data_IF_790032303852
#
_entry.id   IF_790032303852
#
_cell.length_a   1.000
_cell.length_b   1.000
_cell.length_c   1.000
_cell.angle_alpha   90.00
_cell.angle_beta   90.00
_cell.angle_gamma   90.00
#
_symmetry.space_group_name_H-M   'P 1'
#
loop_
_entity.id
_entity.type
_entity.pdbx_description
1 polymer ?
#
# COMPACT_ATOMS: atom_id res chain seq x y z
N UNK A 1 -40.47 35.72 26.02
CA UNK A 1 -39.56 35.28 25.67
C UNK A 1 -38.59 34.47 25.75
N UNK A 2 -39.03 33.30 24.75
CA UNK A 2 -37.93 31.94 25.08
C UNK A 2 -36.93 32.13 23.89
N UNK A 3 -35.67 32.09 24.78
CA UNK A 3 -34.37 31.95 24.44
C UNK A 3 -34.33 30.46 23.54
N UNK A 4 -34.22 30.76 22.28
CA UNK A 4 -33.78 30.00 21.37
C UNK A 4 -32.20 29.33 21.40
N UNK A 5 -31.76 28.30 22.32
CA UNK A 5 -30.35 28.06 22.09
C UNK A 5 -30.18 27.76 20.88
N UNK A 6 -28.59 28.55 20.69
CA UNK A 6 -27.82 27.99 18.73
C UNK A 6 -28.13 26.70 19.32
N UNK A 7 -28.40 25.43 18.36
CA UNK A 7 -28.46 24.45 18.22
C UNK A 7 -26.67 24.33 17.59
N UNK A 8 -25.61 23.23 18.34
CA UNK A 8 -24.64 23.43 18.17
C UNK A 8 -24.27 22.63 16.89
N UNK A 9 -23.52 23.80 16.09
CA UNK A 9 -23.13 23.56 14.84
C UNK A 9 -22.64 21.92 14.77
N UNK A 10 -23.03 21.05 14.01
CA UNK A 10 -22.84 19.53 13.22
C UNK A 10 -21.40 19.61 13.16
N UNK A 11 -20.04 19.64 13.74
CA UNK A 11 -19.16 19.60 13.41
C UNK A 11 -19.23 18.90 11.68
N UNK A 12 -18.85 20.07 10.61
CA UNK A 12 -19.01 19.58 9.36
C UNK A 12 -18.04 18.34 9.38
N UNK A 13 -18.55 16.74 8.70
CA UNK A 13 -17.81 15.90 8.74
C UNK A 13 -17.03 16.67 7.14
N UNK A 14 -15.72 16.05 7.25
CA UNK A 14 -15.12 16.15 6.08
C UNK A 14 -15.07 15.53 4.93
N UNK A 15 -15.05 16.01 3.85
CA UNK A 15 -15.96 15.15 2.09
C UNK A 15 -14.47 14.69 1.92
N UNK A 16 -14.60 14.06 1.15
CA UNK A 16 -13.23 13.68 0.08
C UNK A 16 -14.28 13.95 -1.45
N UNK A 17 -13.49 14.99 -2.22
CA UNK A 17 -14.01 14.47 -3.53
C UNK A 17 -12.81 14.03 -4.57
N UNK A 18 -13.84 13.18 -5.17
CA UNK A 18 -12.50 12.75 -6.26
C UNK A 18 -12.82 13.59 -7.63
N UNK A 19 -12.00 14.40 -7.99
CA UNK A 19 -11.37 14.82 -9.44
C UNK A 19 -11.12 13.82 -10.70
N UNK A 20 -10.45 12.95 -10.25
CA UNK A 20 -10.25 12.44 -11.70
C UNK A 20 -9.70 11.14 -11.48
N UNK A 21 -9.82 10.34 -12.46
CA UNK A 21 -9.76 8.87 -12.25
C UNK A 21 -9.00 8.61 -13.36
N UNK A 22 -8.07 7.80 -13.35
CA UNK A 22 -6.97 7.27 -14.59
C UNK A 22 -6.24 6.51 -14.40
N UNK A 23 -5.71 5.85 -15.22
CA UNK A 23 -4.58 4.49 -15.15
C UNK A 23 -3.17 5.02 -15.66
N UNK A 24 -2.38 4.75 -14.66
CA UNK A 24 -0.92 5.28 -15.41
C UNK A 24 -0.73 3.66 -15.90
N UNK A 25 -0.43 3.17 -17.01
CA UNK A 25 0.59 2.01 -17.70
C UNK A 25 1.99 2.33 -18.26
N UNK A 26 2.28 1.41 -17.86
CA UNK A 26 3.99 0.83 -18.08
C UNK A 26 4.16 2.10 -19.34
N UNK A 27 5.38 2.76 -20.18
CA UNK A 27 5.90 3.22 -20.63
C UNK A 27 6.58 2.44 -22.34
N UNK A 28 7.16 0.93 -21.48
CA UNK A 28 7.68 -0.53 -22.49
C UNK A 28 6.62 -1.50 -22.14
N UNK A 29 6.42 -1.90 -23.18
CA UNK A 29 5.50 -2.98 -23.53
C UNK A 29 5.95 -4.33 -22.37
N UNK A 30 5.34 -5.72 -21.89
CA UNK A 30 5.84 -6.39 -21.50
C UNK A 30 5.58 -7.47 -22.24
N UNK A 31 6.62 -8.77 -22.42
CA UNK A 31 6.50 -9.61 -23.78
C UNK A 31 5.19 -10.25 -23.02
N UNK A 32 4.47 -11.15 -24.01
CA UNK A 32 3.28 -11.29 -23.72
C UNK A 32 3.85 -12.86 -23.05
N UNK A 33 2.64 -12.87 -21.88
CA UNK A 33 2.09 -14.67 -21.82
C UNK A 33 3.74 -14.43 -20.11
N UNK A 34 4.19 -13.04 -19.93
CA UNK A 34 5.08 -13.43 -18.58
C UNK A 34 3.91 -13.88 -17.60
N UNK A 35 4.42 -14.14 -16.46
CA UNK A 35 3.36 -14.07 -15.42
C UNK A 35 4.48 -14.30 -13.99
N UNK A 36 4.09 -14.18 -12.82
CA UNK A 36 4.51 -14.21 -11.68
C UNK A 36 3.68 -15.05 -11.57
N UNK A 37 4.04 -16.33 -10.35
CA UNK A 37 3.44 -17.42 -9.38
C UNK A 37 3.47 -16.56 -7.81
N UNK A 38 2.03 -17.47 -7.45
CA UNK A 38 1.73 -16.99 -6.45
C UNK A 38 1.23 -18.51 -5.86
N UNK A 39 2.26 -19.08 -5.02
CA UNK A 39 2.06 -20.43 -4.72
C UNK A 39 1.14 -20.25 -3.24
N UNK A 40 0.18 -21.34 -3.59
CA UNK A 40 -0.94 -21.38 -2.09
C UNK A 40 -0.70 -22.95 -1.91
N UNK A 41 -0.20 -23.00 -0.70
CA UNK A 41 0.50 -24.62 -0.55
C UNK A 41 -1.26 -25.48 0.20
N UNK A 42 -2.64 -24.78 0.39
CA UNK A 42 -3.79 -25.05 0.52
C UNK A 42 -4.63 -24.76 -0.50
N UNK A 43 -5.20 -25.12 -2.05
CA UNK A 43 -5.88 -24.02 -2.84
C UNK A 43 -7.56 -24.66 -2.35
N UNK A 44 -8.50 -24.00 -2.44
CA UNK A 44 -8.55 -22.37 -2.95
C UNK A 44 -7.77 -21.56 -1.94
N UNK A 45 -7.32 -20.71 -2.26
CA UNK A 45 -7.21 -18.92 -1.54
C UNK A 45 -8.73 -18.74 -0.88
N UNK A 46 -8.57 -18.64 0.62
CA UNK A 46 -9.93 -18.18 0.85
C UNK A 46 -10.30 -16.69 0.59
N UNK A 47 -11.43 -16.26 0.23
CA UNK A 47 -11.83 -14.76 -0.02
C UNK A 47 -11.29 -13.77 1.01
N UNK A 48 -11.46 -13.38 2.31
CA UNK A 48 -10.45 -12.94 2.81
C UNK A 48 -9.23 -12.46 3.01
N UNK A 49 -8.31 -13.78 2.31
CA UNK A 49 -7.06 -13.66 2.15
C UNK A 49 -6.81 -12.31 0.79
N UNK A 50 -7.95 -12.59 -0.28
CA UNK A 50 -7.42 -11.74 -1.37
C UNK A 50 -7.36 -10.35 -0.96
N UNK A 51 -7.92 -9.66 -0.15
CA UNK A 51 -8.57 -8.62 0.31
C UNK A 51 -7.54 -8.02 1.41
N UNK A 52 -6.66 -9.06 2.04
CA UNK A 52 -5.17 -8.42 2.44
C UNK A 52 -4.84 -7.60 1.79
N UNK A 53 -4.10 -6.35 2.05
CA UNK A 53 -3.14 -5.38 1.76
C UNK A 53 -2.55 -4.16 2.12
N UNK A 54 -1.55 -4.02 1.99
CA UNK A 54 -0.50 -3.02 2.35
C UNK A 54 -1.70 -1.50 2.62
N UNK A 55 -1.97 -0.37 3.21
CA UNK A 55 -1.93 0.90 3.23
C UNK A 55 -0.68 1.45 3.82
N UNK A 56 -0.62 2.24 2.47
CA UNK A 56 0.30 3.36 3.06
C UNK A 56 -0.23 4.65 2.40
N UNK A 57 -0.24 5.75 3.63
CA UNK A 57 -0.01 7.10 3.56
C UNK A 57 0.85 8.22 3.67
N UNK A 58 1.74 9.10 2.68
CA UNK A 58 2.61 10.13 2.88
C UNK A 58 2.03 11.15 3.00
N UNK A 59 1.97 11.73 4.08
CA UNK A 59 1.76 13.46 3.88
C UNK A 59 2.92 14.72 3.99
N UNK A 60 2.76 15.50 2.99
CA UNK A 60 3.73 16.41 2.51
C UNK A 60 2.78 17.92 3.15
N UNK A 61 3.53 18.89 3.43
CA UNK A 61 3.44 20.08 3.36
C UNK A 61 3.68 20.70 1.73
N UNK A 62 2.57 21.98 1.52
CA UNK A 62 2.83 22.97 0.57
C UNK A 62 3.70 23.89 1.00
N UNK A 63 4.59 23.68 -0.02
CA UNK A 63 5.55 24.64 -0.58
C UNK A 63 5.51 26.59 -0.20
N UNK A 64 4.16 26.62 0.08
CA UNK A 64 3.92 28.00 0.84
C UNK A 64 3.83 29.03 -0.37
N UNK A 65 2.59 28.56 -1.00
CA UNK A 65 2.10 30.07 -1.85
C UNK A 65 1.51 29.48 -2.22
N UNK A 66 0.43 30.54 -3.59
CA UNK A 66 -0.54 29.70 -4.30
C UNK A 66 0.18 30.07 -5.43
N UNK A 67 0.79 28.83 -5.91
CA UNK A 67 1.03 28.16 -6.84
C UNK A 67 -0.03 27.63 -8.22
N UNK A 68 0.26 28.39 -9.72
CA UNK A 68 -1.26 27.46 -10.24
C UNK A 68 -0.26 26.22 -10.62
N UNK A 69 0.50 25.39 -10.07
CA UNK A 69 1.44 24.60 -10.73
C UNK A 69 0.48 23.24 -10.13
N UNK A 70 -0.39 23.06 -9.17
CA UNK A 70 -0.72 21.84 -8.61
C UNK A 70 -1.51 21.00 -9.31
N UNK A 71 -1.81 21.48 -10.75
CA UNK A 71 -2.64 20.90 -12.26
C UNK A 71 -1.10 19.71 -12.46
N UNK A 72 0.12 20.82 -13.23
CA UNK A 72 1.22 20.06 -13.57
C UNK A 72 1.43 18.96 -12.84
N UNK A 73 1.61 19.02 -11.67
CA UNK A 73 2.25 17.83 -10.68
C UNK A 73 0.90 16.63 -10.91
N UNK A 74 0.03 16.90 -11.62
CA UNK A 74 -0.87 15.19 -11.37
C UNK A 74 -0.39 14.14 -12.70
N UNK A 75 -0.22 15.24 -14.31
CA UNK A 75 0.41 14.83 -15.19
C UNK A 75 2.05 14.20 -15.16
N UNK A 76 2.68 15.04 -13.91
CA UNK A 76 3.84 14.46 -13.35
C UNK A 76 3.70 13.19 -12.72
N UNK A 77 2.58 13.15 -11.92
CA UNK A 77 3.26 12.36 -11.02
C UNK A 77 2.80 10.63 -11.99
N UNK A 78 1.12 10.99 -13.07
CA UNK A 78 1.48 10.29 -13.92
C UNK A 78 2.21 9.33 -14.90
N UNK A 79 3.22 10.63 -15.43
CA UNK A 79 3.52 10.12 -16.47
C UNK A 79 5.16 9.36 -15.61
N UNK A 80 5.58 9.48 -14.81
CA UNK A 80 6.72 8.97 -13.76
C UNK A 80 6.38 8.24 -13.05
N UNK A 81 4.46 7.69 -12.81
CA UNK A 81 4.55 6.64 -12.31
C UNK A 81 4.69 5.26 -13.73
N UNK A 82 4.31 5.25 -14.58
CA UNK A 82 3.93 4.85 -16.16
C UNK A 82 5.46 4.90 -16.41
N UNK A 83 6.47 5.89 -16.30
CA UNK A 83 7.76 4.97 -16.49
C UNK A 83 8.29 4.08 -15.47
N UNK A 84 8.51 4.74 -14.19
CA UNK A 84 8.51 3.63 -12.99
C UNK A 84 7.98 1.80 -13.18
N UNK A 85 6.49 1.97 -13.65
CA UNK A 85 5.81 0.50 -13.67
C UNK A 85 6.75 -0.04 -15.27
N UNK A 86 7.65 0.65 -15.94
CA UNK A 86 8.25 0.10 -16.85
C UNK A 86 9.49 -0.66 -16.77
N UNK A 87 9.65 -0.77 -15.42
CA UNK A 87 11.00 -1.33 -14.29
C UNK A 87 10.37 -2.13 -13.40
N UNK A 88 9.32 -2.67 -13.37
CA UNK A 88 8.40 -3.05 -12.22
C UNK A 88 6.87 -3.38 -12.99
N UNK A 89 7.10 -4.03 -14.35
CA UNK A 89 5.56 -4.63 -14.72
C UNK A 89 4.52 -5.03 -14.05
N UNK A 90 4.83 -6.03 -12.57
CA UNK A 90 4.28 -6.87 -11.45
C UNK A 90 3.07 -6.40 -11.07
N UNK A 91 3.72 -4.64 -10.79
CA UNK A 91 2.74 -3.64 -10.52
C UNK A 91 1.25 -3.23 -11.17
N UNK A 92 1.55 -3.39 -12.41
CA UNK A 92 0.72 -3.18 -13.49
C UNK A 92 0.03 -4.26 -13.62
N UNK A 93 0.13 -5.51 -13.52
CA UNK A 93 -0.52 -6.80 -13.76
C UNK A 93 -1.87 -7.13 -13.17
N UNK A 94 -2.42 -7.81 -13.23
CA UNK A 94 -3.72 -8.35 -13.12
C UNK A 94 -3.67 -9.89 -12.32
N UNK A 95 -4.44 -10.34 -11.62
CA UNK A 95 -4.12 -11.71 -10.53
C UNK A 95 -5.01 -12.64 -11.81
N UNK A 96 -4.64 -13.93 -11.40
CA UNK A 96 -5.47 -14.92 -12.31
C UNK A 96 -5.63 -15.84 -11.37
N UNK A 97 -6.43 -16.68 -11.52
CA UNK A 97 -6.33 -18.34 -11.08
C UNK A 97 -6.07 -19.76 -12.16
N UNK A 98 -4.84 -20.38 -11.51
CA UNK A 98 -4.55 -21.25 -12.92
C UNK A 98 -5.29 -22.47 -12.33
N UNK A 99 -5.38 -23.56 -12.74
CA UNK A 99 -6.54 -24.68 -13.08
C UNK A 99 -5.63 -25.39 -12.21
N UNK A 100 -5.02 -25.17 -11.50
CA UNK A 100 -4.53 -25.92 -10.23
C UNK A 100 -4.78 -25.50 -8.66
N UNK A 101 -5.86 -24.53 -9.34
CA UNK A 101 -6.22 -24.02 -8.07
C UNK A 101 -5.12 -22.65 -7.47
N UNK A 102 -3.83 -22.74 -7.84
CA UNK A 102 -3.30 -21.46 -7.42
C UNK A 102 -3.24 -20.33 -8.12
N UNK A 103 -2.35 -19.57 -7.79
CA UNK A 103 -2.46 -17.92 -8.42
C UNK A 103 -1.12 -17.50 -9.14
N UNK A 104 -1.54 -16.60 -9.62
CA UNK A 104 -0.73 -16.14 -10.49
C UNK A 104 -0.66 -14.31 -11.19
N UNK A 105 0.14 -13.35 -10.92
CA UNK A 105 0.15 -11.89 -11.80
C UNK A 105 0.52 -12.02 -13.19
N UNK A 106 -0.44 -11.98 -13.74
CA UNK A 106 0.02 -11.86 -15.33
C UNK A 106 0.07 -10.60 -15.34
N UNK A 107 1.52 -10.32 -15.85
CA UNK A 107 1.84 -9.12 -16.39
C UNK A 107 1.73 -8.93 -17.78
N UNK A 108 0.04 -7.85 -17.70
CA UNK A 108 -0.83 -7.37 -19.07
C UNK A 108 -0.36 -6.31 -19.75
N UNK A 109 0.20 -5.29 -18.57
CA UNK A 109 0.33 -4.12 -18.64
C UNK A 109 -0.88 -3.22 -18.68
N UNK A 110 -2.05 -3.79 -18.09
CA UNK A 110 -3.58 -3.15 -17.56
C UNK A 110 -3.33 -1.78 -16.72
N UNK A 111 -1.97 -1.61 -16.27
CA UNK A 111 -1.54 -0.46 -15.05
C UNK A 111 -2.10 -0.19 -13.70
N UNK A 112 -2.03 0.88 -13.44
CA UNK A 112 -2.43 1.47 -11.86
C UNK A 112 -3.65 2.15 -11.69
N UNK A 113 -4.56 2.08 -10.93
CA UNK A 113 -5.46 2.93 -10.72
C UNK A 113 -4.92 4.15 -10.25
N UNK A 114 -4.59 5.29 -10.69
CA UNK A 114 -4.54 6.88 -10.07
C UNK A 114 -5.82 7.68 -9.91
N UNK A 115 -6.17 7.98 -8.79
CA UNK A 115 -7.05 8.62 -8.31
C UNK A 115 -6.43 10.38 -8.14
N UNK A 116 -7.05 11.38 -8.55
CA UNK A 116 -7.10 12.98 -7.90
C UNK A 116 -7.88 12.93 -7.36
N UNK A 117 -7.48 13.66 -6.24
CA UNK A 117 -8.63 13.87 -5.19
C UNK A 117 -8.52 15.22 -4.65
N UNK A 118 -9.29 15.77 -3.77
CA UNK A 118 -9.29 17.24 -3.15
C UNK A 118 -9.84 16.98 -1.92
N UNK A 119 -9.59 17.00 -0.04
CA UNK A 119 -10.21 16.83 0.66
C UNK A 119 -10.80 18.61 1.25
N UNK A 120 -12.23 18.14 2.05
CA UNK A 120 -12.47 19.87 2.75
C UNK A 120 -11.96 19.72 3.84
N UNK A 121 -10.64 19.41 4.09
CA UNK A 121 -9.90 19.92 5.69
C UNK A 121 -8.61 20.34 5.01
N UNK A 122 -7.91 21.10 6.47
CA UNK A 122 -6.48 21.19 6.13
C UNK A 122 -5.54 19.92 6.52
N UNK A 123 -4.06 19.83 6.13
CA UNK A 123 -3.59 19.32 6.86
C UNK A 123 -3.60 18.61 7.89
N UNK A 124 -3.46 20.34 8.72
CA UNK A 124 -3.28 19.80 10.77
C UNK A 124 -4.71 19.57 11.02
N UNK A 125 -5.42 19.98 10.55
CA UNK A 125 -6.80 19.22 11.48
C UNK A 125 -7.35 18.01 10.82
N UNK A 126 -6.52 17.31 9.49
CA UNK A 126 -6.44 16.57 9.05
C UNK A 126 -5.93 15.13 10.24
N UNK A 127 -4.59 15.50 10.63
CA UNK A 127 -3.62 15.01 11.05
C UNK A 127 -4.33 14.75 12.35
N UNK A 128 -4.86 16.02 13.02
CA UNK A 128 -5.36 16.17 14.41
C UNK A 128 -6.34 15.06 14.60
N UNK A 129 -6.18 14.35 16.11
CA UNK A 129 -7.24 13.99 16.53
C UNK A 129 -6.43 12.48 17.21
N UNK A 130 -7.03 12.14 18.05
CA UNK A 130 -6.51 11.10 19.04
C UNK A 130 -7.48 9.70 18.53
N UNK A 131 -6.81 8.74 17.93
CA UNK A 131 -7.71 7.09 17.65
C UNK A 131 -8.52 7.29 16.27
N UNK A 132 -8.85 8.01 15.96
CA UNK A 132 -9.29 8.04 14.29
C UNK A 132 -8.40 8.44 13.05
N UNK A 133 -7.16 8.77 13.15
CA UNK A 133 -6.24 9.15 11.69
C UNK A 133 -6.42 7.56 11.38
N UNK A 134 -6.19 6.61 11.52
CA UNK A 134 -5.97 4.92 10.59
C UNK A 134 -7.60 5.14 9.65
N UNK A 135 -8.73 5.21 10.27
CA UNK A 135 -10.04 5.16 9.88
C UNK A 135 -10.33 5.94 8.94
N UNK A 136 -9.40 7.48 9.15
CA UNK A 136 -9.79 8.52 7.95
C UNK A 136 -8.72 8.05 6.59
N UNK A 137 -8.02 7.75 7.00
CA UNK A 137 -6.69 7.38 5.87
C UNK A 137 -7.59 6.12 4.64
N UNK A 138 -8.24 5.79 4.97
CA UNK A 138 -8.94 5.04 3.76
C UNK A 138 -9.72 5.59 2.98
N UNK A 139 -10.19 6.68 3.33
CA UNK A 139 -10.71 7.82 2.45
C UNK A 139 -9.30 8.53 2.03
N UNK A 140 -8.50 8.53 2.16
CA UNK A 140 -6.63 8.57 1.21
C UNK A 140 -6.12 7.84 0.07
N UNK A 141 -6.35 6.85 0.78
CA UNK A 141 -6.01 5.38 0.44
C UNK A 141 -7.24 4.48 -0.69
N UNK A 142 -7.74 4.63 -1.50
CA UNK A 142 -8.60 4.12 -2.16
C UNK A 142 -8.36 2.16 -2.71
N UNK A 143 -9.86 1.74 -2.51
CA UNK A 143 -9.77 0.13 -2.70
C UNK A 143 -10.95 -0.18 -3.14
N UNK A 144 -10.67 -1.63 -3.63
CA UNK A 144 -11.97 -2.38 -4.23
C UNK A 144 -11.25 -3.46 -4.08
N UNK A 145 -12.37 -4.32 -3.30
CA UNK A 145 -12.30 -5.82 -3.03
C UNK A 145 -11.71 -6.90 -3.69
N UNK A 146 -11.11 -7.62 -4.04
CA UNK A 146 -10.56 -8.45 -5.48
C UNK A 146 -11.99 -9.32 -5.83
N UNK A 147 -12.44 -9.48 -6.79
CA UNK A 147 -13.73 -10.54 -7.01
C UNK A 147 -12.47 -11.74 -6.74
N UNK A 148 -13.39 -13.04 -6.34
CA UNK A 148 -12.52 -14.07 -6.81
C UNK A 148 -12.87 -15.08 -7.95
N UNK A 149 -14.43 -14.48 -8.58
CA UNK A 149 -14.39 -14.99 -9.61
C UNK A 149 -13.76 -14.72 -10.93
N UNK A 150 -13.80 -13.42 -11.04
CA UNK A 150 -13.51 -12.59 -11.89
C UNK A 150 -12.50 -11.82 -11.59
N UNK A 151 -10.75 -12.51 -10.90
CA UNK A 151 -9.98 -11.48 -10.50
C UNK A 151 -8.82 -10.48 -11.23
N UNK A 152 -8.62 -11.10 -12.45
CA UNK A 152 -8.17 -10.30 -13.58
C UNK A 152 -9.01 -8.68 -13.92
N UNK A 153 -10.04 -8.16 -13.93
CA UNK A 153 -11.14 -7.67 -13.75
C UNK A 153 -10.41 -6.15 -12.55
N UNK A 154 -10.39 -6.97 -11.49
CA UNK A 154 -9.60 -6.11 -10.00
C UNK A 154 -8.23 -5.61 -10.39
N UNK A 155 -8.29 -4.42 -10.05
CA UNK A 155 -6.75 -3.73 -9.91
C UNK A 155 -6.38 -4.11 -8.61
N UNK A 156 -5.25 -5.08 -8.46
CA UNK A 156 -4.65 -5.54 -7.39
C UNK A 156 -3.69 -3.87 -6.40
N UNK A 157 -3.58 -2.81 -7.04
CA UNK A 157 -2.74 -1.51 -6.65
C UNK A 157 -3.51 -0.72 -7.01
N UNK A 158 -4.01 0.47 -6.07
CA UNK A 158 -4.19 1.82 -6.31
C UNK A 158 -3.24 2.83 -5.59
N UNK A 159 -3.29 4.18 -6.37
CA UNK A 159 -2.70 5.07 -6.00
C UNK A 159 -3.66 6.49 -5.60
N UNK A 160 -3.53 7.36 -4.84
CA UNK A 160 -4.52 8.70 -4.93
C UNK A 160 -3.48 9.48 -4.74
N UNK A 161 -3.43 10.77 -5.24
CA UNK A 161 -2.75 12.21 -4.73
C UNK A 161 -4.02 12.95 -4.06
N UNK A 162 -4.00 13.64 -3.06
CA UNK A 162 -5.32 13.81 -2.23
C UNK A 162 -4.67 15.37 -2.13
N UNK A 163 -5.36 16.32 -2.66
CA UNK A 163 -5.03 17.70 -1.88
C UNK A 163 -5.73 18.12 -0.98
N UNK A 164 -5.37 19.03 0.19
CA UNK A 164 -5.79 19.76 1.17
C UNK A 164 -5.90 21.06 0.97
N UNK A 165 -7.16 21.74 2.09
CA UNK A 165 -7.85 23.01 1.52
C UNK A 165 -6.17 23.54 2.38
N UNK A 166 -6.04 25.14 2.01
CA UNK A 166 -4.96 25.80 2.64
C UNK A 166 -3.77 25.92 2.01
N UNK A 167 -2.83 25.60 2.80
CA UNK A 167 -1.07 25.96 2.36
C UNK A 167 -0.48 25.31 1.36
N UNK A 168 -1.80 24.66 0.62
CA UNK A 168 -1.08 23.42 -0.29
C UNK A 168 -0.69 21.98 0.29
N UNK A 169 -0.56 21.57 1.65
CA UNK A 169 -0.63 20.42 1.53
C UNK A 169 -1.14 19.48 0.65
N UNK A 170 -0.49 18.30 0.86
CA UNK A 170 -1.15 17.34 0.16
C UNK A 170 -0.88 15.59 0.52
N UNK A 171 -1.48 14.46 0.54
CA UNK A 171 -1.16 13.14 0.82
C UNK A 171 -0.97 12.30 -0.62
N UNK A 172 0.19 11.38 -0.48
CA UNK A 172 0.09 10.16 -1.92
C UNK A 172 -0.50 8.98 -0.74
N UNK A 173 -1.67 8.43 -0.94
CA UNK A 173 -1.92 7.22 -0.30
C UNK A 173 -2.03 6.25 -1.63
N UNK A 174 -1.84 5.14 -0.87
CA UNK A 174 -1.46 3.62 -1.33
C UNK A 174 -2.32 2.97 -1.06
N UNK A 175 -2.73 1.40 -1.70
CA UNK A 175 -3.16 0.71 -1.40
C UNK A 175 -2.92 -0.29 -2.39
N UNK A 176 -2.09 -1.85 -2.25
CA UNK A 176 -1.87 -3.10 -2.79
C UNK A 176 -1.73 -4.41 -1.77
N UNK A 177 -2.24 -5.22 -2.88
CA UNK A 177 -2.83 -6.15 -2.33
C UNK A 177 -1.84 -7.07 -2.12
N UNK A 178 -1.63 -7.42 -0.94
CA UNK A 178 -0.33 -8.16 -0.26
C UNK A 178 -0.28 -9.60 -1.08
N UNK A 179 -1.25 -10.01 -2.10
CA UNK A 179 -1.03 -11.36 -2.86
C UNK A 179 0.19 -10.51 -4.34
N UNK A 180 -0.02 -9.22 -4.21
CA UNK A 180 0.98 -8.50 -5.29
C UNK A 180 2.06 -7.95 -4.71
N UNK A 181 2.27 -7.59 -3.62
CA UNK A 181 3.56 -7.13 -3.18
C UNK A 181 3.33 -7.71 -1.62
N UNK A 182 4.43 -7.34 -1.01
CA UNK A 182 4.67 -7.32 0.70
C UNK A 182 4.91 -5.55 0.85
N UNK A 183 5.07 -5.32 2.20
CA UNK A 183 5.52 -3.73 2.30
C UNK A 183 6.78 -3.29 1.94
N UNK A 184 7.82 -4.46 1.90
CA UNK A 184 9.11 -4.08 1.95
C UNK A 184 8.94 -3.80 0.40
N UNK A 185 8.67 -4.45 -0.64
CA UNK A 185 8.15 -4.84 -2.13
C UNK A 185 7.73 -3.26 -2.60
N UNK A 186 6.63 -2.98 -1.96
CA UNK A 186 5.71 -2.19 -1.86
C UNK A 186 7.16 -0.58 -1.70
N UNK A 187 7.53 -0.74 -0.80
CA UNK A 187 8.37 0.20 -0.18
C UNK A 187 9.32 0.69 -1.37
N UNK A 188 10.14 -0.80 -1.85
CA UNK A 188 11.12 -0.03 -2.68
C UNK A 188 10.77 0.09 -3.86
N UNK A 189 9.94 -0.49 -4.65
CA UNK A 189 8.88 0.39 -5.66
C UNK A 189 8.64 2.00 -5.54
N UNK A 190 7.68 2.47 -4.39
CA UNK A 190 7.83 3.55 -4.01
C UNK A 190 8.99 4.82 -4.05
N UNK A 191 9.74 4.34 -3.72
CA UNK A 191 11.25 5.19 -3.72
C UNK A 191 11.47 5.11 -5.15
N UNK A 192 11.91 3.65 -5.96
CA UNK A 192 12.15 3.74 -7.11
C UNK A 192 11.22 4.50 -7.97
N UNK A 193 9.98 4.83 -7.73
CA UNK A 193 9.21 5.80 -8.62
C UNK A 193 9.56 7.02 -8.19
N UNK A 194 10.17 7.23 -6.80
CA UNK A 194 10.27 8.64 -6.44
C UNK A 194 11.57 9.48 -6.96
N UNK A 195 12.75 8.42 -7.10
CA UNK A 195 13.57 8.79 -7.71
C UNK A 195 13.25 9.01 -9.93
N UNK A 196 12.50 7.83 -9.94
CA UNK A 196 11.96 8.97 -11.29
C UNK A 196 11.25 9.40 -11.59
N UNK A 197 10.28 10.08 -10.41
CA UNK A 197 9.62 11.35 -10.74
C UNK A 197 10.59 12.04 -10.90
N UNK A 198 11.79 12.45 -9.92
CA UNK A 198 12.50 13.42 -9.68
C UNK A 198 13.60 13.48 -11.20
N UNK A 199 14.00 12.40 -11.80
CA UNK A 199 14.59 12.19 -13.30
C UNK A 199 13.99 13.16 -14.08
N UNK A 200 12.25 12.49 -14.46
CA UNK A 200 11.38 13.07 -14.99
C UNK A 200 11.30 14.30 -14.95
N UNK A 201 10.74 14.91 -13.72
CA UNK A 201 10.68 16.56 -13.18
C UNK A 201 12.03 16.70 -13.85
N UNK A 202 13.02 16.73 -13.73
CA UNK A 202 14.42 17.32 -13.67
C UNK A 202 14.42 17.48 -15.07
N UNK A 203 14.33 16.56 -16.15
CA UNK A 203 14.26 16.76 -17.42
C UNK A 203 13.56 17.18 -18.17
N UNK A 204 11.86 17.59 -17.55
CA UNK A 204 10.85 19.02 -18.23
C UNK A 204 11.32 19.75 -17.97
N UNK A 205 11.88 20.02 -17.14
CA UNK A 205 12.05 21.99 -17.10
C UNK A 205 13.61 22.21 -18.39
N UNK A 206 14.50 21.09 -18.66
CA UNK A 206 15.20 21.05 -19.85
C UNK A 206 14.30 20.97 -20.69
N UNK A 207 13.64 20.58 -21.35
CA UNK A 207 13.04 20.16 -22.68
C UNK A 207 11.10 20.03 -22.35
N UNK A 208 10.19 21.03 -22.61
CA UNK A 208 8.91 20.88 -21.97
C UNK A 208 8.20 19.67 -22.90
N UNK A 209 7.93 18.67 -21.56
CA UNK A 209 7.22 17.52 -22.83
C UNK A 209 6.13 17.95 -23.28
N UNK A 210 5.73 18.14 -24.62
CA UNK A 210 4.30 18.55 -25.32
C UNK A 210 3.01 17.82 -24.85
N UNK A 211 3.35 17.06 -24.59
CA UNK A 211 2.25 16.30 -24.55
C UNK A 211 1.50 16.00 -23.01
N UNK A 212 2.32 16.40 -21.66
CA UNK A 212 2.44 17.00 -20.44
C UNK A 212 1.68 18.33 -20.62
N UNK A 213 2.14 19.12 -21.29
CA UNK A 213 1.65 20.86 -21.52
C UNK A 213 0.08 20.57 -21.77
N UNK A 214 -0.39 19.71 -22.95
CA UNK A 214 -1.60 19.79 -23.57
C UNK A 214 -2.32 19.41 -22.19
N UNK A 215 -2.19 18.25 -21.81
CA UNK A 215 -3.11 17.78 -20.64
C UNK A 215 -2.93 18.45 -19.96
N UNK A 216 -1.91 19.37 -19.05
CA UNK A 216 -2.53 20.07 -18.41
C UNK A 216 -3.24 21.55 -18.66
N UNK A 217 -3.68 21.68 -20.64
CA UNK A 217 -4.19 22.63 -20.34
C UNK A 217 -5.76 22.13 -20.39
N UNK A 218 -6.17 21.01 -20.63
CA UNK A 218 -7.46 20.13 -20.89
C UNK A 218 -7.89 20.09 -19.63
N UNK A 219 -7.05 20.34 -18.45
CA UNK A 219 -7.69 19.95 -17.30
C UNK A 219 -7.59 21.54 -15.89
N UNK A 220 -7.39 22.99 -16.62
CA UNK A 220 -7.02 23.66 -16.04
C UNK A 220 -8.36 23.81 -14.55
N UNK A 221 -8.08 23.98 -13.56
CA UNK A 221 -9.27 24.28 -12.61
C UNK A 221 -10.17 25.63 -13.32
N UNK A 222 -9.91 26.38 -13.69
CA UNK A 222 -10.67 27.38 -13.98
C UNK A 222 -12.02 27.12 -15.11
N UNK A 223 -11.28 26.01 -15.92
CA UNK A 223 -12.53 25.86 -17.33
C UNK A 223 -13.84 24.87 -16.73
N UNK A 224 -13.18 23.44 -15.30
CA UNK A 224 -14.04 22.58 -14.94
C UNK A 224 -13.66 21.92 -13.55
N UNK A 225 -13.39 22.53 -12.58
CA UNK A 225 -13.83 21.84 -11.38
C UNK A 225 -14.78 20.46 -11.15
N UNK A 226 -15.31 19.42 -12.23
CA UNK A 226 -15.79 18.61 -12.45
C UNK A 226 -15.42 17.29 -11.14
N UNK A 227 -16.28 17.48 -10.27
CA UNK A 227 -16.10 16.38 -9.25
C UNK A 227 -16.60 15.28 -9.83
N UNK A 228 -15.99 14.10 -9.69
CA UNK A 228 -16.38 12.98 -10.28
C UNK A 228 -17.40 12.39 -9.40
N UNK A 229 -17.06 12.58 -7.35
CA UNK A 229 -17.48 11.64 -6.73
C UNK A 229 -17.10 12.65 -5.63
N UNK A 230 -18.36 12.57 -5.06
CA UNK A 230 -17.87 13.61 -3.26
C UNK A 230 -18.34 12.57 -2.09
N UNK A 231 -17.32 12.34 -1.69
CA UNK A 231 -17.79 10.86 -0.42
C UNK A 231 -17.44 11.23 0.98
N UNK A 232 -18.46 11.82 1.66
CA UNK A 232 -17.98 11.74 3.76
C UNK A 232 -16.74 11.02 4.15
N UNK A 233 -15.90 11.34 4.62
CA UNK A 233 -14.69 10.52 4.82
C UNK A 233 -15.18 8.99 6.21
N UNK A 234 -15.97 9.46 6.88
CA UNK A 234 -17.09 8.45 7.70
C UNK A 234 -17.36 7.29 7.22
N UNK A 235 -17.71 7.52 5.56
CA UNK A 235 -18.38 6.52 4.95
C UNK A 235 -17.54 5.70 4.39
N UNK A 236 -16.06 5.66 4.45
CA UNK A 236 -14.85 5.18 4.19
C UNK A 236 -14.19 3.87 4.88
N UNK A 237 -15.41 4.10 6.36
CA UNK A 237 -14.87 2.98 7.67
C UNK A 237 -15.80 2.33 6.95
N UNK A 238 -14.75 1.18 6.90
CA UNK A 238 -15.53 -0.12 6.61
C UNK A 238 -14.97 -1.13 8.05
N UNK A 239 -15.94 -2.15 8.50
CA UNK A 239 -15.74 -2.65 9.73
C UNK A 239 -14.35 -3.45 9.93
N UNK A 240 -13.74 -2.87 9.22
CA UNK A 240 -12.02 -3.87 9.44
C UNK A 240 -10.90 -2.62 9.91
N UNK A 241 -11.22 -1.65 9.61
CA UNK A 241 -10.05 -0.44 9.50
C UNK A 241 -9.61 -0.28 10.97
N UNK A 242 -8.80 -0.54 11.66
CA UNK A 242 -7.62 -0.15 12.90
C UNK A 242 -8.27 -1.02 13.27
N UNK A 243 -8.59 -2.79 13.17
CA UNK A 243 -9.37 -3.79 13.82
C UNK A 243 -8.07 -4.65 14.12
N UNK A 244 -6.78 -4.17 13.68
CA UNK A 244 -5.86 -4.92 13.68
C UNK A 244 -4.45 -4.21 13.83
N UNK A 245 -3.47 -4.70 14.65
CA UNK A 245 -2.23 -4.20 15.02
C UNK A 245 -0.85 -5.40 14.18
N UNK A 246 -0.09 -4.61 13.70
CA UNK A 246 0.91 -4.93 13.19
C UNK A 246 2.24 -4.24 13.90
N UNK A 247 3.39 -5.31 14.02
CA UNK A 247 4.92 -5.44 14.77
C UNK A 247 5.48 -6.25 14.00
N UNK A 248 6.74 -5.39 13.45
CA UNK A 248 7.82 -5.28 12.62
C UNK A 248 8.77 -6.34 13.56
N UNK A 249 9.34 -7.29 12.80
CA UNK A 249 10.91 -8.11 13.31
C UNK A 249 11.88 -8.03 12.06
N UNK A 250 13.12 -7.84 13.14
CA UNK A 250 14.04 -8.25 11.78
C UNK A 250 14.57 -9.49 12.86
N UNK A 251 14.89 -11.39 11.84
CA UNK A 251 15.21 -12.03 12.54
C UNK A 251 16.52 -12.41 11.41
N UNK A 252 17.68 -12.64 12.43
CA UNK A 252 19.17 -13.08 12.55
C UNK A 252 19.41 -13.78 11.10
N UNK A 253 20.26 -13.79 10.64
CA UNK A 253 20.66 -14.93 9.71
C UNK A 253 20.85 -16.41 9.75
N UNK A 254 21.14 -16.64 11.33
CA UNK A 254 20.97 -18.30 11.73
C UNK A 254 19.04 -18.68 11.50
N UNK A 255 18.32 -17.89 11.67
CA UNK A 255 16.89 -18.38 11.87
C UNK A 255 16.25 -18.18 10.12
N UNK A 256 16.98 -17.17 9.53
CA UNK A 256 17.01 -16.81 8.04
C UNK A 256 17.07 -17.59 6.87
N UNK A 257 18.71 -18.58 7.80
CA UNK A 257 19.16 -19.90 6.69
C UNK A 257 18.44 -21.00 7.20
N UNK A 258 18.06 -21.24 8.51
CA UNK A 258 16.52 -22.03 8.71
C UNK A 258 15.68 -22.15 8.20
N UNK A 259 15.32 -20.66 7.55
CA UNK A 259 13.93 -20.77 7.17
C UNK A 259 13.64 -21.12 5.41
N UNK A 260 15.53 -21.11 4.81
CA UNK A 260 15.66 -21.16 4.04
C UNK A 260 15.36 -22.58 3.06
N UNK A 261 15.52 -23.74 4.50
CA UNK A 261 15.85 -25.01 4.43
C UNK A 261 14.36 -25.65 3.97
N UNK A 262 12.71 -25.30 3.42
CA UNK A 262 11.76 -25.25 3.39
C UNK A 262 10.77 -24.98 4.32
N UNK A 263 9.52 -25.59 3.84
CA UNK A 263 8.36 -24.89 4.27
C UNK A 263 7.68 -24.67 5.62
N UNK A 264 8.11 -25.83 6.15
CA UNK A 264 8.24 -26.06 7.94
C UNK A 264 9.10 -25.09 8.82
N UNK A 265 10.45 -24.59 8.08
CA UNK A 265 10.80 -23.71 8.91
C UNK A 265 9.85 -21.94 9.04
N UNK A 266 9.69 -21.68 8.02
CA UNK A 266 9.17 -20.54 8.18
C UNK A 266 7.93 -20.32 8.59
N UNK A 267 7.32 -21.73 9.24
CA UNK A 267 6.07 -21.58 10.02
C UNK A 267 6.60 -21.29 11.70
N UNK A 268 7.62 -22.01 12.04
CA UNK A 268 8.35 -22.06 13.28
C UNK A 268 8.71 -20.32 13.51
N UNK A 269 9.00 -19.70 12.79
CA UNK A 269 9.53 -18.68 12.33
C UNK A 269 8.45 -17.42 12.89
N UNK A 270 7.39 -17.97 11.81
CA UNK A 270 6.28 -17.18 12.55
C UNK A 270 5.39 -17.10 13.41
N UNK A 271 5.46 -18.96 14.39
CA UNK A 271 4.89 -18.69 15.63
C UNK A 271 5.45 -17.90 16.39
N UNK A 272 6.87 -17.74 16.31
CA UNK A 272 7.58 -16.93 17.06
C UNK A 272 7.70 -15.50 17.04
N UNK A 273 7.17 -15.01 15.73
CA UNK A 273 7.14 -13.72 15.84
C UNK A 273 5.61 -13.83 16.56
N UNK A 274 4.45 -14.18 16.11
CA UNK A 274 3.21 -14.15 16.72
C UNK A 274 3.11 -14.13 18.46
N UNK A 275 3.73 -14.66 19.02
CA UNK A 275 3.95 -15.06 20.33
C UNK A 275 4.65 -13.57 20.95
N UNK A 276 5.94 -13.22 20.57
CA UNK A 276 6.63 -12.17 20.53
C UNK A 276 5.71 -10.76 20.19
N UNK A 277 5.00 -10.74 18.93
CA UNK A 277 4.17 -9.37 19.22
C UNK A 277 2.94 -9.46 20.22
N UNK A 278 2.48 -10.45 20.74
CA UNK A 278 1.11 -11.31 21.71
C UNK A 278 2.19 -10.45 23.08
N UNK A 279 2.99 -10.55 23.03
CA UNK A 279 4.00 -10.15 24.60
C UNK A 279 4.61 -8.53 24.26
N UNK A 280 4.45 -8.04 22.75
CA UNK A 280 4.69 -6.51 22.88
C UNK A 280 3.52 -5.72 22.80
N UNK A 281 2.31 -6.55 22.37
CA UNK A 281 0.96 -5.72 22.72
C UNK A 281 0.41 -5.69 23.93
N UNK A 282 0.84 -6.45 24.36
CA UNK A 282 -0.16 -7.16 26.18
C UNK A 282 -0.87 -8.01 25.21
N UNK A 283 -1.36 -8.68 24.36
CA UNK A 283 -2.58 -9.17 24.27
C UNK A 283 -2.41 -10.78 25.04
N UNK A 284 -3.18 -11.35 25.99
CA UNK A 284 -3.83 -12.68 26.54
C UNK A 284 -4.13 -13.60 25.65
N UNK A 285 -5.18 -13.29 24.66
CA UNK A 285 -5.59 -14.44 23.84
C UNK A 285 -4.95 -14.90 23.05
N UNK A 286 -4.59 -16.03 22.56
CA UNK A 286 -3.51 -16.90 21.89
C UNK A 286 -4.37 -16.91 20.52
N UNK A 287 -4.17 -16.42 19.50
CA UNK A 287 -4.25 -16.61 18.02
C UNK A 287 -4.48 -18.06 17.92
N UNK A 288 -5.51 -18.56 16.93
CA UNK A 288 -5.76 -20.02 17.00
C UNK A 288 -5.29 -20.30 15.37
N UNK A 289 -5.67 -19.79 14.23
CA UNK A 289 -5.06 -19.79 13.09
C UNK A 289 -3.88 -18.30 12.82
N UNK A 290 -3.15 -18.91 12.17
CA UNK A 290 -1.94 -18.24 10.85
C UNK A 290 -1.89 -17.96 9.85
N UNK A 291 -2.17 -17.05 9.50
CA UNK A 291 -1.67 -17.12 8.08
C UNK A 291 -0.37 -16.58 7.30
N UNK A 292 0.52 -17.31 6.95
CA UNK A 292 1.86 -17.05 6.70
C UNK A 292 2.18 -16.82 4.70
N UNK A 293 2.56 -15.87 4.78
CA UNK A 293 2.82 -15.13 3.66
C UNK A 293 4.50 -15.06 3.39
N UNK A 294 5.06 -16.01 2.47
CA UNK A 294 6.63 -16.04 2.43
C UNK A 294 6.81 -15.47 0.83
N UNK A 295 7.80 -14.17 0.79
CA UNK A 295 8.41 -13.58 -0.68
C UNK A 295 9.10 -14.08 -0.78
N UNK A 296 9.95 -14.83 -1.48
CA UNK A 296 11.25 -15.65 -1.92
C UNK A 296 11.82 -14.37 -2.65
N UNK A 297 13.32 -14.44 -2.54
CA UNK A 297 14.50 -13.59 -3.49
C UNK A 297 14.01 -13.73 -5.33
N UNK A 298 14.07 -12.93 -5.91
CA UNK A 298 14.22 -13.35 -7.22
C UNK A 298 15.36 -13.58 -7.68
N UNK A 299 15.15 -15.27 -7.83
CA UNK A 299 16.79 -15.48 -8.36
C UNK A 299 17.10 -15.23 -9.51
N UNK A 300 18.18 -14.93 -9.69
CA UNK A 300 19.03 -15.02 -10.99
C UNK A 300 18.54 -13.65 -11.61
N UNK A 301 19.27 -13.34 -13.12
CA UNK A 301 19.29 -12.35 -14.27
C UNK A 301 18.04 -11.94 -14.91
N UNK A 302 16.74 -12.75 -14.23
CA UNK A 302 15.68 -12.36 -14.85
C UNK A 302 14.69 -11.84 -13.81
N UNK A 303 15.29 -10.49 -12.85
CA UNK A 303 14.54 -9.77 -12.03
C UNK A 303 13.07 -10.01 -11.55
N UNK A 304 12.03 -10.49 -12.64
CA UNK A 304 10.98 -11.02 -11.89
C UNK A 304 10.21 -12.27 -11.49
N UNK A 305 10.83 -13.03 -11.48
CA UNK A 305 10.89 -14.32 -11.26
C UNK A 305 10.79 -14.39 -9.55
N UNK A 306 10.27 -13.34 -8.69
CA UNK A 306 10.05 -13.75 -7.41
C UNK A 306 9.17 -14.71 -7.08
N UNK A 307 8.89 -15.34 -6.16
CA UNK A 307 7.88 -16.07 -6.12
C UNK A 307 7.42 -15.85 -4.85
N UNK A 308 5.80 -15.72 -4.47
CA UNK A 308 5.03 -15.70 -3.44
C UNK A 308 4.70 -16.90 -3.17
N UNK A 309 4.50 -17.54 -1.78
CA UNK A 309 3.84 -18.55 -1.19
C UNK A 309 3.04 -18.05 -0.20
N UNK A 310 1.80 -18.67 -0.02
CA UNK A 310 0.63 -18.43 0.86
C UNK A 310 0.74 -19.71 1.52
N UNK A 311 0.83 -19.57 2.65
CA UNK A 311 0.13 -21.11 3.67
C UNK A 311 -0.59 -20.68 5.03
N UNK A 312 -1.90 -21.42 4.77
CA UNK A 312 -2.39 -21.17 6.40
C UNK A 312 -2.29 -22.06 7.51
N UNK A 313 -1.75 -22.19 8.37
CA UNK A 313 -1.27 -23.12 9.67
C UNK A 313 -2.38 -22.66 10.45
N UNK A 314 -2.25 -23.80 11.63
CA UNK A 314 -3.16 -24.04 12.81
C UNK A 314 -1.85 -23.58 14.03
N UNK A 315 -1.94 -22.36 14.31
CA UNK A 315 -1.18 -21.97 15.57
C UNK A 315 -0.55 -23.13 16.44
N UNK A 316 0.30 -23.20 16.19
CA UNK A 316 1.15 -24.40 17.35
C UNK A 316 2.15 -23.70 18.51
N UNK A 317 2.38 -23.53 20.08
CA UNK A 317 2.61 -23.39 20.70
C UNK A 317 4.27 -24.31 20.72
N UNK A 318 5.10 -23.13 20.26
CA UNK A 318 6.68 -23.48 20.78
C UNK A 318 7.39 -23.53 19.88
N UNK A 319 7.16 -22.09 18.78
CA UNK A 319 8.24 -21.55 18.00
C UNK A 319 9.47 -21.01 18.73
N UNK A 320 10.48 -21.82 19.12
CA UNK A 320 11.66 -22.32 19.82
C UNK A 320 12.67 -20.58 19.35
N UNK A 321 13.54 -20.27 20.52
CA UNK A 321 14.53 -19.69 20.05
C UNK A 321 15.02 -18.25 18.77
N UNK A 322 14.50 -18.22 18.15
CA UNK A 322 14.20 -17.16 16.89
C UNK A 322 15.20 -15.58 17.95
N UNK A 323 16.24 -15.49 17.28
CA UNK A 323 16.88 -14.15 17.52
C UNK A 323 15.92 -13.05 16.65
N UNK A 324 14.72 -12.46 17.31
CA UNK A 324 14.00 -11.40 16.93
C UNK A 324 14.37 -10.00 17.14
N UNK A 325 14.83 -9.02 16.37
CA UNK A 325 15.13 -7.89 16.98
C UNK A 325 13.49 -7.27 16.43
N UNK A 326 13.18 -6.00 17.26
CA UNK A 326 11.95 -5.48 17.22
C UNK A 326 12.23 -4.22 15.97
N UNK A 327 11.92 -3.80 14.94
CA UNK A 327 12.14 -2.94 13.95
C UNK A 327 10.66 -2.24 13.83
N UNK A 328 11.09 -0.94 13.74
CA UNK A 328 10.11 0.36 13.38
C UNK A 328 9.65 0.24 11.81
N UNK A 329 8.43 0.88 11.36
CA UNK A 329 7.90 1.04 10.17
C UNK A 329 8.57 1.76 9.20
N UNK A 330 9.63 2.88 9.57
CA UNK A 330 10.83 3.82 8.97
C UNK A 330 11.65 3.09 8.49
N UNK A 331 11.68 1.90 8.95
CA UNK A 331 13.31 0.79 8.54
C UNK A 331 12.58 0.49 6.75
N UNK A 332 11.56 0.61 6.17
CA UNK A 332 10.94 1.09 5.04
C UNK A 332 11.92 2.03 4.47
N UNK A 333 12.20 2.72 4.81
CA UNK A 333 12.27 4.26 3.99
C UNK A 333 11.60 4.78 3.73
N UNK A 334 10.08 4.99 3.37
CA UNK A 334 9.54 5.87 3.16
C UNK A 334 9.40 7.04 3.55
N UNK A 335 9.86 7.64 4.33
CA UNK A 335 10.33 9.24 4.94
C UNK A 335 11.55 9.67 3.91
N UNK A 336 12.47 8.72 3.40
CA UNK A 336 12.91 9.09 2.44
C UNK A 336 12.14 9.82 1.16
N UNK A 337 11.21 9.25 1.05
CA UNK A 337 10.44 9.29 -0.08
C UNK A 337 10.09 10.77 -0.57
N UNK A 338 11.16 11.38 -1.55
CA UNK A 338 11.00 12.74 -1.94
C UNK A 338 10.47 13.12 -2.91
N UNK A 339 9.31 14.00 -2.74
CA UNK A 339 8.13 14.44 -3.74
C UNK A 339 8.25 15.90 -3.67
N UNK A 340 8.17 16.98 -4.85
CA UNK A 340 8.21 18.21 -4.78
C UNK A 340 9.12 18.67 -3.88
N UNK A 341 10.49 17.97 -4.08
CA UNK A 341 11.50 18.57 -3.27
C UNK A 341 11.76 18.50 -1.91
N UNK A 342 10.42 17.84 -1.79
CA UNK A 342 10.31 17.65 0.24
C UNK A 342 10.01 16.23 0.42
N UNK A 343 10.33 16.20 1.53
CA UNK A 343 10.34 14.78 2.28
C UNK A 343 8.78 14.76 2.97
N UNK A 344 7.85 13.80 3.17
CA UNK A 344 6.71 13.70 4.21
C UNK A 344 7.06 14.35 5.18
N UNK A 345 5.95 14.88 5.39
CA UNK A 345 6.16 15.41 7.10
C UNK A 345 5.57 14.01 7.96
N UNK A 346 4.35 13.50 7.55
CA UNK A 346 4.57 12.19 8.00
C UNK A 346 3.65 10.83 7.22
N UNK A 347 4.30 9.99 7.98
CA UNK A 347 4.14 8.40 7.09
C UNK A 347 3.41 7.08 8.00
N UNK A 348 2.10 6.84 7.32
CA UNK A 348 1.22 5.76 7.90
C UNK A 348 1.15 4.79 7.16
N UNK A 349 2.10 3.45 7.86
CA UNK A 349 1.79 2.46 7.22
C UNK A 349 0.60 1.23 7.97
N UNK A 350 0.33 0.89 7.22
CA UNK A 350 -0.58 -0.29 8.25
C UNK A 350 -1.22 -1.72 6.86
N UNK A 351 -1.38 -3.11 7.83
CA UNK A 351 -1.59 -3.73 7.32
C UNK A 351 -3.49 -3.90 7.38
N UNK A 352 -4.33 -3.75 6.50
CA UNK A 352 -5.36 -3.95 6.44
C UNK A 352 -5.83 -5.39 5.93
N UNK A 353 -6.53 -6.49 7.31
CA UNK A 353 -6.32 -8.13 7.01
C UNK A 353 -7.99 -8.56 6.34
N UNK A 354 -9.05 -7.72 5.99
CA UNK A 354 -10.14 -7.97 5.07
C UNK A 354 -11.26 -8.64 6.32
N UNK A 355 -11.37 -8.43 6.98
CA UNK A 355 -12.21 -8.96 8.25
C UNK A 355 -12.30 -10.55 8.30
N UNK A 356 -11.32 -11.21 8.36
CA UNK A 356 -11.19 -12.18 8.48
C UNK A 356 -10.49 -13.13 9.88
N UNK A 357 -11.64 -12.40 11.08
CA UNK A 357 -11.51 -12.77 12.83
C UNK A 357 -10.70 -13.11 13.09
N UNK A 358 -10.33 -13.74 14.18
CA UNK A 358 -9.38 -14.49 15.48
C UNK A 358 -8.22 -14.35 14.56
N UNK A 359 -8.07 -14.59 13.02
CA UNK A 359 -6.32 -14.99 12.34
C UNK A 359 -5.37 -14.03 12.07
N UNK A 360 -4.29 -14.48 12.88
CA UNK A 360 -3.11 -13.48 12.80
C UNK A 360 -1.97 -14.08 11.07
N UNK A 361 -1.88 -12.67 10.85
CA UNK A 361 -1.33 -12.58 9.40
C UNK A 361 0.20 -12.55 9.75
N UNK A 362 1.16 -13.01 9.22
CA UNK A 362 2.75 -13.09 9.16
C UNK A 362 3.21 -13.25 7.60
N UNK A 363 3.93 -12.07 7.27
CA UNK A 363 5.02 -11.61 6.04
C UNK A 363 6.29 -11.84 6.63
N UNK A 364 6.87 -12.95 5.78
CA UNK A 364 8.42 -12.82 5.63
C UNK A 364 8.81 -12.42 4.38
N UNK A 365 9.70 -11.42 4.17
CA UNK A 365 10.28 -10.29 3.31
C UNK A 365 12.04 -10.45 3.48
N UNK A 366 12.58 -11.15 2.11
CA UNK A 366 13.64 -11.01 2.16
C UNK A 366 14.62 -9.30 2.54
N UNK A 367 15.05 -9.38 2.96
CA UNK A 367 15.79 -8.00 4.01
C UNK A 367 17.23 -7.82 3.23
N UNK A 368 18.23 -6.42 2.83
CA UNK A 368 19.02 -6.33 1.92
C UNK A 368 20.20 -6.54 3.08
N UNK A 369 20.25 -6.88 4.09
CA UNK A 369 21.45 -7.33 4.59
C UNK A 369 21.47 -8.47 4.55
N UNK A 370 22.64 -8.86 5.09
CA UNK A 370 23.63 -10.29 4.68
C UNK A 370 22.71 -11.16 4.97
N UNK A 371 22.01 -12.34 4.20
CA UNK A 371 20.58 -13.01 4.68
C UNK A 371 19.86 -12.95 6.07
N UNK A 372 19.53 -11.57 6.01
CA UNK A 372 18.73 -11.50 7.33
C UNK A 372 16.92 -11.33 6.32
N UNK A 373 16.17 -11.07 7.52
CA UNK A 373 14.62 -11.41 6.75
C UNK A 373 13.95 -10.34 7.82
N UNK A 374 13.32 -9.73 7.49
CA UNK A 374 12.30 -8.96 7.90
C UNK A 374 10.81 -9.38 7.91
N UNK A 375 10.38 -9.83 8.79
CA UNK A 375 8.95 -10.23 9.71
C UNK A 375 8.42 -9.39 10.29
N UNK A 376 6.77 -9.05 9.54
CA UNK A 376 5.85 -8.65 10.14
C UNK A 376 4.52 -9.70 10.73
N UNK A 377 4.51 -9.38 11.36
CA UNK A 377 3.27 -10.25 12.72
C UNK A 377 1.99 -8.75 12.24
N UNK A 378 0.91 -9.64 11.92
CA UNK A 378 -0.20 -8.15 12.03
C UNK A 378 -1.47 -9.50 13.28
N UNK A 379 -2.09 -8.59 14.28
CA UNK A 379 -2.34 -9.62 15.39
C UNK A 379 -4.07 -8.66 15.42
N UNK A 380 -5.04 -9.34 14.81
CA UNK A 380 -6.35 -8.65 15.64
C UNK A 380 -6.76 -8.28 17.13
N UNK A 381 -7.24 -7.20 16.98
CA UNK A 381 -7.33 -6.24 18.04
C UNK A 381 -8.01 -6.72 19.49
#
# INVERSE_FOLDING_TARGET
MAATTPAAAAAAAHVVHIEAVQTAVPTRVVEPGRTRLVAVAAPPLPAPALQRRVRAVLYYRGAGGAAPGAWEDGVWVKESLSEALADHPEMAGRLRRRADGSWEVKLNDTGVRLLQATVDATLDEFLAGKGALARREAALAPWTDVNADDPDMCPPFFMQLTRFQGDGGYAVGVSCALVLADPLTLARFLLSWARTHARIRAQGKATPLPMAQYLAYFQRPETTRKRVRSVPIDSFAGDGDGDAETVLFRAGTAAAAAADGGHGDHRALAAACVDKASEALGKKDKVSRLSVVVVDAAAGDDSLAGKTTIETCTASPGGGGASLEAVQWSELGLEELVLRDSKPVHVSCSIVTGGGGDEGLVVVMPDDGAGSLLVMATLPK
#
